data_IF_333334802365
#
_entry.id   IF_333334802365
#
_cell.length_a   1.000
_cell.length_b   1.000
_cell.length_c   1.000
_cell.angle_alpha   90.00
_cell.angle_beta   90.00
_cell.angle_gamma   90.00
#
_symmetry.space_group_name_H-M   'P 1'
#
loop_
_entity.id
_entity.type
_entity.pdbx_description
1 polymer ?
#
# COMPACT_ATOMS: atom_id res chain seq x y z
N UNK A 1 3.61 24.36 4.51
CA UNK A 1 3.28 24.37 3.39
C UNK A 1 1.62 23.48 4.13
N UNK A 2 1.07 24.16 4.00
CA UNK A 2 -0.44 23.26 4.54
C UNK A 2 -0.68 21.48 4.19
N UNK A 3 -1.21 21.17 4.62
CA UNK A 3 -1.04 19.67 4.15
C UNK A 3 -2.20 19.13 3.19
N UNK A 4 -3.34 19.89 3.03
CA UNK A 4 -3.82 19.66 1.69
C UNK A 4 -3.43 20.96 0.06
N UNK A 5 -2.38 21.32 0.73
CA UNK A 5 -1.85 21.70 -0.25
C UNK A 5 -0.97 20.98 -0.72
N UNK A 6 -0.16 20.53 0.02
CA UNK A 6 0.96 19.10 -0.29
C UNK A 6 0.13 18.01 -0.80
N UNK A 7 -1.09 17.65 -0.65
CA UNK A 7 -2.02 16.17 -0.82
C UNK A 7 -1.67 16.40 -2.57
N UNK A 8 -2.87 18.05 -3.00
CA UNK A 8 -2.54 18.51 -4.01
C UNK A 8 -2.00 18.12 -5.01
N UNK A 9 -0.69 19.15 -4.67
CA UNK A 9 0.55 18.83 -5.62
C UNK A 9 0.81 17.33 -5.53
N UNK A 10 0.69 16.29 -4.96
CA UNK A 10 1.47 14.91 -4.78
C UNK A 10 0.03 14.12 -5.10
N UNK A 11 -0.90 14.80 -5.30
CA UNK A 11 -2.19 13.43 -5.69
C UNK A 11 -1.42 12.70 -6.89
N UNK A 12 -1.37 13.02 -8.35
CA UNK A 12 -1.15 12.10 -9.11
C UNK A 12 0.03 11.04 -8.73
N UNK A 13 1.01 11.46 -7.64
CA UNK A 13 2.34 10.47 -7.82
C UNK A 13 1.73 9.38 -6.34
N UNK A 14 0.60 10.03 -5.49
CA UNK A 14 -0.09 8.95 -4.70
C UNK A 14 -0.93 8.35 -5.35
N UNK A 15 -1.59 8.77 -6.32
CA UNK A 15 -2.38 7.81 -7.19
C UNK A 15 -1.54 6.54 -7.50
N UNK A 16 -0.52 6.87 -8.35
CA UNK A 16 0.80 6.15 -9.17
C UNK A 16 1.18 5.51 -8.29
N UNK A 17 1.53 5.32 -7.28
CA UNK A 17 2.02 4.81 -6.10
C UNK A 17 1.13 3.63 -5.95
N UNK A 18 -0.18 4.04 -5.46
CA UNK A 18 -1.27 3.23 -4.89
C UNK A 18 -1.59 2.04 -6.90
N UNK A 19 -1.57 2.62 -7.24
CA UNK A 19 -2.15 1.67 -8.55
C UNK A 19 -0.99 0.94 -8.98
N UNK A 20 0.10 1.00 -8.47
CA UNK A 20 1.57 0.14 -8.59
C UNK A 20 1.23 -0.88 -7.64
N UNK A 21 0.67 -0.90 -6.80
CA UNK A 21 0.15 -2.21 -5.76
C UNK A 21 -0.72 -2.48 -6.04
N UNK A 22 -1.48 -2.28 -6.67
CA UNK A 22 -3.19 -2.71 -7.48
C UNK A 22 -2.80 -3.70 -8.16
N UNK A 23 -2.07 -3.21 -8.95
CA UNK A 23 -1.59 -4.18 -10.55
C UNK A 23 -0.97 -5.23 -9.78
N UNK A 24 -0.70 -5.77 -8.86
CA UNK A 24 -0.15 -7.26 -8.08
C UNK A 24 -1.18 -8.16 -7.94
N UNK A 25 -1.52 -8.92 -8.47
CA UNK A 25 -2.53 -9.59 -8.43
C UNK A 25 -2.20 -10.47 -6.82
N UNK A 26 -1.88 -9.73 -6.03
CA UNK A 26 -1.56 -10.68 -4.39
C UNK A 26 -2.47 -11.42 -3.75
N UNK A 27 -3.20 -12.59 -4.43
CA UNK A 27 -4.33 -13.44 -4.27
C UNK A 27 -3.54 -14.71 -3.12
N UNK A 28 -3.99 -14.45 -2.01
CA UNK A 28 -3.48 -15.03 -1.14
C UNK A 28 -3.81 -16.58 -1.46
N UNK A 29 -5.05 -16.85 -1.66
CA UNK A 29 -6.06 -17.96 -1.30
C UNK A 29 -5.54 -19.15 -2.46
N UNK A 30 -4.37 -17.97 -3.20
CA UNK A 30 -4.20 -19.15 -5.09
C UNK A 30 -3.11 -19.19 -4.95
N UNK A 31 -2.31 -20.69 -4.73
CA UNK A 31 -0.90 -21.05 -5.26
C UNK A 31 -0.46 -20.75 -6.43
N UNK A 32 -1.18 -20.24 -7.13
CA UNK A 32 -0.51 -19.60 -8.67
C UNK A 32 -0.07 -18.15 -8.69
N UNK A 33 -0.39 -17.56 -7.75
CA UNK A 33 -0.39 -16.02 -6.89
C UNK A 33 1.25 -16.01 -5.90
N UNK A 34 1.97 -16.95 -5.86
CA UNK A 34 2.94 -16.99 -5.07
C UNK A 34 4.28 -16.04 -5.00
N UNK A 35 4.36 -15.61 -6.28
CA UNK A 35 4.97 -15.09 -6.58
C UNK A 35 4.30 -13.71 -6.62
N UNK A 36 3.28 -13.29 -6.67
CA UNK A 36 3.15 -11.74 -6.88
C UNK A 36 2.84 -11.69 -5.32
N UNK A 37 2.87 -12.41 -4.12
CA UNK A 37 2.68 -12.30 -3.31
C UNK A 37 3.82 -11.65 -2.50
N UNK A 38 5.03 -12.30 -3.17
CA UNK A 38 6.17 -11.84 -3.28
C UNK A 38 6.96 -10.41 -3.64
N UNK A 39 5.62 -10.15 -4.76
CA UNK A 39 6.20 -9.05 -5.28
C UNK A 39 5.66 -8.00 -4.81
N UNK A 40 3.94 -8.03 -4.44
CA UNK A 40 3.61 -7.18 -3.49
C UNK A 40 4.13 -7.03 -2.37
N UNK A 41 5.03 -7.77 -1.48
CA UNK A 41 5.50 -7.97 -0.58
C UNK A 41 6.89 -6.62 -0.40
N UNK A 42 7.36 -6.54 -1.70
CA UNK A 42 8.71 -6.07 -2.38
C UNK A 42 8.72 -4.98 -2.62
N UNK A 43 7.36 -4.55 -3.31
CA UNK A 43 6.70 -2.92 -3.37
C UNK A 43 6.58 -2.74 -2.31
N UNK A 44 5.74 -2.96 -1.32
CA UNK A 44 5.22 -2.09 -0.41
C UNK A 44 6.66 -1.81 0.87
N UNK A 45 7.54 -2.80 0.99
CA UNK A 45 8.88 -2.42 1.66
C UNK A 45 9.80 -1.08 0.40
N UNK A 46 9.62 -1.37 -0.23
CA UNK A 46 10.34 -0.17 -1.21
C UNK A 46 9.19 1.58 -1.03
N UNK A 47 8.17 0.91 -0.78
CA UNK A 47 7.11 2.38 -0.76
C UNK A 47 7.43 3.00 0.82
N UNK A 48 7.51 1.87 1.74
CA UNK A 48 7.69 2.25 3.13
C UNK A 48 9.05 3.00 3.30
N UNK A 49 9.92 2.85 2.86
CA UNK A 49 11.41 2.99 2.80
C UNK A 49 10.94 4.78 2.09
N UNK A 50 10.74 4.96 0.74
CA UNK A 50 10.51 5.92 -0.15
C UNK A 50 9.73 7.20 0.66
N UNK A 51 8.53 6.47 1.40
CA UNK A 51 7.90 7.16 2.41
C UNK A 51 8.73 7.97 3.88
N UNK A 52 9.53 7.12 4.20
CA UNK A 52 10.84 7.63 5.24
C UNK A 52 10.48 6.80 6.10
N UNK A 53 10.02 5.16 5.99
CA UNK A 53 10.76 4.68 7.31
C UNK A 53 12.45 4.22 7.18
N UNK A 54 13.05 4.22 8.33
CA UNK A 54 13.86 3.88 8.72
C UNK A 54 15.06 2.83 8.47
N UNK A 55 13.98 1.74 8.14
CA UNK A 55 13.79 0.12 8.01
C UNK A 55 12.91 -0.41 7.69
N UNK A 56 12.82 -1.04 6.64
CA UNK A 56 12.36 -1.90 5.77
C UNK A 56 12.51 -3.24 5.40
N UNK A 57 11.86 -4.39 5.84
CA UNK A 57 12.00 -5.42 5.23
C UNK A 57 11.08 -6.66 4.84
N UNK A 58 11.23 -7.60 4.22
CA UNK A 58 10.05 -8.38 3.95
C UNK A 58 10.65 -9.79 4.82
N UNK A 59 9.90 -10.02 5.54
CA UNK A 59 10.54 -11.43 6.58
C UNK A 59 9.53 -12.51 6.12
N UNK A 60 10.24 -13.73 6.19
CA UNK A 60 9.72 -14.82 5.36
C UNK A 60 8.92 -15.57 6.91
N UNK A 61 7.70 -15.96 6.07
CA UNK A 61 6.59 -17.14 7.25
C UNK A 61 6.19 -18.38 6.63
N UNK A 62 5.38 -18.87 7.57
CA UNK A 62 4.89 -20.20 6.75
C UNK A 62 4.45 -20.44 5.17
N UNK A 63 3.73 -19.38 5.54
CA UNK A 63 2.51 -18.78 4.14
C UNK A 63 3.49 -17.99 3.11
N UNK A 64 2.95 -16.54 3.86
CA UNK A 64 3.25 -15.48 3.31
C UNK A 64 4.35 -14.70 3.66
N UNK A 65 4.93 -13.61 2.91
CA UNK A 65 5.85 -13.22 3.73
C UNK A 65 5.17 -11.92 4.37
N UNK A 66 5.57 -11.46 5.23
CA UNK A 66 5.10 -10.21 6.20
C UNK A 66 6.33 -8.96 5.93
N UNK A 67 5.74 -8.02 5.77
CA UNK A 67 6.17 -6.66 5.25
C UNK A 67 6.35 -5.81 6.98
N UNK A 68 7.90 -6.16 7.32
CA UNK A 68 8.27 -5.34 8.59
C UNK A 68 8.36 -3.94 8.35
N UNK A 69 8.31 -2.56 8.59
CA UNK A 69 8.81 -1.32 8.79
C UNK A 69 8.91 -0.25 9.88
N UNK A 70 9.80 0.43 10.03
CA UNK A 70 9.89 1.14 11.32
C UNK A 70 10.22 2.57 11.17
N UNK A 71 9.61 3.46 11.74
CA UNK A 71 10.25 4.82 11.77
C UNK A 71 10.72 5.12 13.57
N UNK A 72 11.47 5.56 13.60
CA UNK A 72 12.16 6.68 14.89
C UNK A 72 12.26 7.46 14.82
N UNK A 73 11.27 8.29 16.05
CA UNK A 73 11.68 9.88 16.07
C UNK A 73 12.48 10.18 17.08
N UNK A 74 12.33 9.53 18.46
CA UNK A 74 12.90 9.76 19.68
C UNK A 74 12.66 8.82 20.43
N UNK A 75 13.59 8.42 21.23
CA UNK A 75 14.11 7.01 22.31
C UNK A 75 12.49 7.01 23.35
N UNK A 76 11.87 8.51 23.62
CA UNK A 76 10.89 8.57 24.58
C UNK A 76 9.82 8.98 23.94
N UNK A 77 9.46 8.87 22.19
CA UNK A 77 7.90 8.54 22.24
C UNK A 77 7.51 7.68 21.81
N UNK A 78 6.41 8.08 21.91
CA UNK A 78 5.12 6.77 22.44
C UNK A 78 5.44 5.69 21.12
N UNK A 79 5.49 4.67 20.96
CA UNK A 79 5.31 3.41 19.85
C UNK A 79 4.11 3.44 19.58
N UNK A 80 3.48 3.79 17.87
CA UNK A 80 2.18 3.63 17.21
C UNK A 80 2.24 2.52 16.33
N UNK A 81 1.52 1.22 16.56
CA UNK A 81 1.81 0.16 15.73
C UNK A 81 0.63 0.43 14.71
N UNK A 82 0.91 0.06 13.28
CA UNK A 82 0.07 -0.01 12.29
C UNK A 82 0.16 -1.26 12.05
N UNK A 83 -0.95 -1.67 11.46
CA UNK A 83 -1.36 -3.16 11.08
C UNK A 83 -2.14 -3.06 9.65
N UNK A 84 -1.94 -3.57 8.86
CA UNK A 84 -3.02 -3.56 7.64
C UNK A 84 -2.17 -5.06 6.47
N UNK A 85 -3.14 -5.55 5.63
CA UNK A 85 -2.76 -6.35 4.96
C UNK A 85 -2.84 -6.12 3.50
N UNK A 86 -1.77 -6.94 2.80
CA UNK A 86 -1.43 -6.69 0.85
C UNK A 86 -2.08 -7.24 0.18
N UNK A 87 -2.53 -8.40 0.76
CA UNK A 87 -3.24 -9.33 -0.66
C UNK A 87 -4.81 -9.25 -0.62
N UNK A 88 -5.51 -10.00 -1.09
CA UNK A 88 -6.78 -9.37 -1.88
C UNK A 88 -7.45 -10.52 -2.02
N UNK A 89 -8.61 -11.07 -2.45
CA UNK A 89 -9.79 -11.99 -2.34
C UNK A 89 -9.44 -12.09 -3.66
N UNK A 90 -9.72 -13.25 -4.72
CA UNK A 90 -9.96 -13.65 -6.00
C UNK A 90 -10.95 -12.87 -6.30
N UNK A 91 -10.75 -12.25 -8.29
CA UNK A 91 -11.71 -11.28 -8.71
C UNK A 91 -13.22 -11.89 -9.22
N UNK A 92 -13.22 -13.31 -9.31
CA UNK A 92 -14.55 -13.89 -9.98
C UNK A 92 -15.55 -13.34 -9.04
N UNK A 93 -16.79 -13.37 -9.74
CA UNK A 93 -16.61 -13.50 -11.52
C UNK A 93 -16.58 -12.78 -12.31
N UNK A 94 -15.28 -12.79 -13.28
CA UNK A 94 -14.79 -12.06 -13.80
C UNK A 94 -15.81 -10.57 -14.75
N UNK A 95 -17.07 -11.62 -15.25
CA UNK A 95 -18.24 -11.03 -16.12
C UNK A 95 -18.87 -9.61 -15.66
N UNK A 96 -19.05 -9.79 -14.52
CA UNK A 96 -19.57 -8.64 -13.58
C UNK A 96 -18.86 -7.21 -12.98
N UNK A 97 -17.09 -7.15 -13.49
CA UNK A 97 -16.70 -6.54 -13.55
C UNK A 97 -16.91 -5.54 -15.16
N UNK A 98 -16.82 -4.11 -14.89
CA UNK A 98 -16.77 -3.03 -15.35
C UNK A 98 -15.78 -2.63 -16.20
N UNK A 99 -14.93 -3.08 -15.22
CA UNK A 99 -13.02 -2.86 -15.69
C UNK A 99 -12.05 -4.33 -15.50
N UNK A 100 -11.23 -4.20 -16.22
CA UNK A 100 -10.14 -5.45 -15.24
C UNK A 100 -9.51 -5.11 -13.92
N UNK A 101 -9.98 -6.33 -13.27
CA UNK A 101 -9.96 -5.93 -11.84
C UNK A 101 -8.47 -5.55 -10.72
N UNK A 102 -7.50 -6.06 -11.75
CA UNK A 102 -6.35 -5.23 -11.52
C UNK A 102 -5.53 -4.28 -12.68
N UNK A 103 -6.51 -3.52 -12.85
CA UNK A 103 -6.52 -2.59 -13.76
C UNK A 103 -7.10 -1.59 -13.61
N UNK A 104 -6.59 -0.73 -12.10
CA UNK A 104 -7.33 0.61 -11.79
C UNK A 104 -7.96 1.94 -12.47
N UNK A 105 -9.22 1.82 -12.26
CA UNK A 105 -9.22 2.89 -13.26
C UNK A 105 -10.67 3.89 -11.95
N UNK A 106 -10.34 5.48 -12.15
CA UNK A 106 -11.16 6.28 -11.88
C UNK A 106 -12.14 6.75 -12.53
N UNK A 107 -13.24 6.32 -12.19
CA UNK A 107 -14.37 6.67 -12.18
C UNK A 107 -15.30 7.60 -11.55
N UNK A 108 -16.34 8.47 -11.49
CA UNK A 108 -16.99 9.29 -10.65
C UNK A 108 -16.52 9.42 -9.58
N UNK A 109 -15.06 9.73 -9.45
CA UNK A 109 -14.54 10.54 -8.33
C UNK A 109 -13.76 9.15 -7.07
N UNK A 110 -14.04 8.15 -7.97
CA UNK A 110 -13.91 6.47 -7.23
C UNK A 110 -12.92 5.41 -7.74
N UNK A 111 -11.96 5.01 -7.25
CA UNK A 111 -11.09 3.85 -7.51
C UNK A 111 -12.02 2.86 -8.04
N UNK A 112 -11.99 2.56 -9.05
CA UNK A 112 -12.19 1.02 -8.98
C UNK A 112 -11.19 -0.19 -9.66
N UNK A 113 -11.11 -1.09 -8.38
CA UNK A 113 -10.35 -2.09 -9.04
C UNK A 113 -10.26 -3.09 -7.66
N UNK A 114 -9.62 -4.36 -7.50
CA UNK A 114 -9.70 -5.05 -6.59
C UNK A 114 -8.43 -4.81 -5.68
N UNK A 115 -8.75 -4.62 -4.25
CA UNK A 115 -8.01 -3.98 -3.20
C UNK A 115 -7.89 -2.52 -3.12
N UNK A 116 -8.62 -2.11 -4.09
CA UNK A 116 -8.19 -0.60 -4.52
C UNK A 116 -9.09 -0.12 -2.27
N UNK A 117 -10.24 -0.78 -1.98
CA UNK A 117 -11.10 -0.71 -0.63
C UNK A 117 -10.48 -1.14 0.37
N UNK A 118 -9.98 -2.67 0.30
CA UNK A 118 -10.16 -3.80 0.58
C UNK A 118 -8.25 -4.37 0.17
N UNK A 119 -7.30 -4.20 1.29
CA UNK A 119 -7.14 -2.86 2.01
C UNK A 119 -5.95 -2.18 1.55
N UNK A 120 -5.64 -1.85 0.19
CA UNK A 120 -4.10 -1.25 0.02
C UNK A 120 -4.64 0.29 -0.32
N UNK A 121 -6.09 0.17 -0.54
CA UNK A 121 -5.89 1.96 -0.48
C UNK A 121 -5.73 2.68 1.20
N UNK A 122 -6.16 1.75 2.00
CA UNK A 122 -6.29 2.33 3.63
C UNK A 122 -4.76 1.98 3.85
N UNK A 123 -3.74 0.81 3.82
CA UNK A 123 -2.46 0.64 3.83
C UNK A 123 -1.73 1.73 3.57
N UNK A 124 -1.82 2.37 2.45
CA UNK A 124 -1.31 3.09 1.56
C UNK A 124 -1.50 4.63 2.34
N UNK A 125 -2.46 5.03 3.02
CA UNK A 125 -2.96 6.18 3.67
C UNK A 125 -1.63 6.36 5.03
N UNK A 126 -1.67 5.25 5.51
CA UNK A 126 -1.04 4.73 6.58
C UNK A 126 0.34 5.23 5.97
N UNK A 127 0.98 4.45 5.03
CA UNK A 127 2.20 4.88 4.80
C UNK A 127 2.59 5.99 4.12
N UNK A 128 1.61 6.76 3.36
CA UNK A 128 2.04 8.10 2.98
C UNK A 128 1.95 9.21 4.68
N UNK A 129 1.33 8.54 5.39
CA UNK A 129 1.40 10.15 6.66
C UNK A 129 3.24 9.56 7.38
N UNK A 130 3.55 8.53 7.44
CA UNK A 130 5.00 8.46 7.71
C UNK A 130 6.35 9.86 7.01
N UNK A 131 5.72 10.62 6.00
CA UNK A 131 6.12 11.70 5.70
C UNK A 131 5.92 12.88 6.20
N UNK A 132 4.55 13.33 6.98
CA UNK A 132 4.50 14.42 7.83
C UNK A 132 5.31 13.88 9.32
N UNK A 133 5.16 12.53 9.90
CA UNK A 133 6.22 12.47 10.80
C UNK A 133 7.92 12.71 10.45
N UNK A 134 7.96 12.19 9.59
CA UNK A 134 9.81 12.55 9.47
C UNK A 134 10.12 13.79 8.78
N UNK A 135 9.32 14.67 8.32
CA UNK A 135 9.21 16.29 8.30
C UNK A 135 7.86 16.82 8.89
N UNK A 136 7.86 17.14 10.21
CA UNK A 136 7.11 17.95 10.97
C UNK A 136 6.95 19.61 10.45
N UNK A 137 6.11 19.96 9.83
CA UNK A 137 6.09 21.27 8.86
C UNK A 137 6.46 22.10 9.76
N UNK A 138 7.60 22.87 9.81
CA UNK A 138 8.07 23.74 10.95
C UNK A 138 7.01 25.37 10.25
#
# INVERSE_FOLDING_TARGET
>A
MEIKQYIQENEERFLNELFSLIRIPSISALPAHKDDMLACAERWRQLLLEAGADEAMVMPSERHPLVYAEKRVSPDAPTVLVYAHYDVMPAEPLELWKSQPFEPEVRDGRIWARGADDDKGQAMIQALSLIHISEPTR
#
